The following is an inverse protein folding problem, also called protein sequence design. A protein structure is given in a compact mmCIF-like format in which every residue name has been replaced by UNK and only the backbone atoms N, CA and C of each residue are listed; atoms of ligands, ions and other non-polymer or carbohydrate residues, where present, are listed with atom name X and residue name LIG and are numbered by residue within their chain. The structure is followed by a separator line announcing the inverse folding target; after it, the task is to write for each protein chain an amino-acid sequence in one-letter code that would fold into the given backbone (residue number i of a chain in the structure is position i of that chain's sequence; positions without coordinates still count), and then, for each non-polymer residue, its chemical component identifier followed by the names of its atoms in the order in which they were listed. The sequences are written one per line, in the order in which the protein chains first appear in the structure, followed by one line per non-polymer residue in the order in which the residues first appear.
data_IF_593241188357
#
_entry.id   IF_593241188357
#
_cell.length_a   1.000
_cell.length_b   1.000
_cell.length_c   1.000
_cell.angle_alpha   90.00
_cell.angle_beta   90.00
_cell.angle_gamma   90.00
#
_symmetry.space_group_name_H-M   'P 1'
#
loop_
_entity.id
_entity.type
_entity.pdbx_description
1 polymer ?
#
# COMPACT_ATOMS: atom_id res chain seq x y z
N UNK A 1 5.55 7.69 10.80
CA UNK A 1 5.47 6.84 12.18
C UNK A 1 4.74 5.74 12.13
N UNK A 2 5.12 4.99 11.09
CA UNK A 2 4.63 3.53 10.71
C UNK A 2 5.71 2.78 10.16
N UNK A 3 5.11 1.79 8.93
CA UNK A 3 5.73 1.45 8.02
C UNK A 3 6.65 1.88 7.15
N UNK A 4 8.51 1.93 6.84
CA UNK A 4 8.90 2.80 6.63
C UNK A 4 9.56 2.74 5.00
N UNK A 5 8.51 1.64 4.70
CA UNK A 5 8.36 1.48 3.38
C UNK A 5 8.32 2.39 2.10
N UNK A 6 8.72 2.58 1.19
CA UNK A 6 8.14 3.91 0.49
C UNK A 6 6.53 3.39 -0.09
N UNK A 7 5.77 4.37 0.29
CA UNK A 7 4.56 4.46 -0.12
C UNK A 7 3.69 3.93 1.19
N UNK A 8 4.28 2.86 2.04
CA UNK A 8 3.04 2.11 2.75
C UNK A 8 2.19 2.76 4.32
N UNK A 9 3.16 3.06 5.19
CA UNK A 9 2.51 4.12 6.08
C UNK A 9 2.08 3.65 7.39
N UNK A 10 1.77 1.89 7.08
CA UNK A 10 0.70 1.21 8.06
C UNK A 10 1.73 1.70 9.20
N UNK A 11 0.53 1.42 10.34
CA UNK A 11 1.49 1.90 11.91
C UNK A 11 1.61 0.75 12.66
N UNK A 12 1.19 -0.20 12.50
CA UNK A 12 1.34 -1.47 12.88
C UNK A 12 2.62 -1.64 11.98
N UNK A 13 4.33 -2.05 12.87
CA UNK A 13 5.22 -2.83 12.04
C UNK A 13 5.99 -3.81 13.73
N UNK A 14 6.84 -4.11 12.55
CA UNK A 14 8.51 -4.78 13.46
C UNK A 14 9.52 -4.44 13.16
N UNK A 15 10.44 -4.53 13.80
CA UNK A 15 12.10 -3.84 13.58
C UNK A 15 12.55 -4.81 12.93
N UNK A 16 13.06 -4.47 11.45
CA UNK A 16 13.88 -5.07 10.78
C UNK A 16 15.36 -4.73 11.00
N UNK A 17 16.50 -5.70 11.14
CA UNK A 17 17.67 -5.27 11.68
C UNK A 17 17.97 -5.11 9.84
N UNK A 18 18.65 -3.91 9.76
CA UNK A 18 19.34 -3.83 8.35
C UNK A 18 20.26 -4.07 8.08
N UNK A 19 21.59 -4.53 9.00
CA UNK A 19 22.13 -5.31 9.25
C UNK A 19 22.27 -6.20 10.14
N UNK A 20 21.51 -7.81 9.54
CA UNK A 20 21.17 -8.86 10.08
C UNK A 20 21.68 -9.57 11.33
N UNK A 21 21.07 -9.81 12.58
CA UNK A 21 21.70 -10.10 13.27
C UNK A 21 22.35 -11.24 13.24
N UNK A 22 22.13 -12.37 12.68
CA UNK A 22 22.82 -13.14 12.25
C UNK A 22 24.40 -13.02 12.42
N UNK A 23 24.42 -11.57 11.20
CA UNK A 23 25.60 -11.43 10.82
C UNK A 23 26.29 -10.62 11.63
N UNK A 24 26.09 -10.36 13.12
CA UNK A 24 26.58 -9.43 14.22
C UNK A 24 25.87 -7.87 14.26
N UNK A 25 24.94 -7.96 13.58
CA UNK A 25 23.73 -6.27 13.17
C UNK A 25 23.52 -6.47 15.08
N UNK A 26 23.43 -4.60 15.42
CA UNK A 26 23.01 -4.78 16.78
C UNK A 26 22.06 -4.44 16.86
N UNK A 27 21.28 -4.83 17.78
CA UNK A 27 19.74 -4.32 18.36
C UNK A 27 19.59 -3.09 18.57
N UNK A 28 19.85 -1.87 17.58
CA UNK A 28 19.73 -0.24 17.86
C UNK A 28 19.17 0.69 16.85
N UNK A 29 18.84 1.61 17.31
CA UNK A 29 17.95 2.47 16.68
C UNK A 29 18.35 2.91 15.17
N UNK A 30 19.75 2.96 15.28
CA UNK A 30 20.31 3.23 13.84
C UNK A 30 20.77 2.08 12.74
N UNK A 31 20.26 0.69 13.53
CA UNK A 31 20.42 -0.78 12.80
C UNK A 31 18.72 -1.21 12.60
N UNK A 32 17.83 -0.30 12.98
CA UNK A 32 16.64 -0.65 13.13
C UNK A 32 15.78 0.14 11.79
N UNK A 33 14.80 -0.77 11.09
CA UNK A 33 13.88 0.06 10.54
C UNK A 33 12.50 -0.65 10.90
N UNK A 34 11.41 0.18 10.81
CA UNK A 34 10.02 -0.22 11.30
C UNK A 34 9.37 -0.45 9.56
N UNK A 35 9.09 -1.98 9.81
CA UNK A 35 8.40 -2.25 8.69
C UNK A 35 6.87 -2.94 9.34
N UNK A 36 5.63 -3.05 7.86
CA UNK A 36 4.79 -4.18 8.34
C UNK A 36 5.51 -5.33 7.72
N UNK A 37 4.41 -6.42 8.63
CA UNK A 37 4.29 -7.77 8.25
C UNK A 37 4.73 -8.05 6.72
N UNK A 38 4.07 -7.76 5.87
CA UNK A 38 4.07 -7.17 4.33
C UNK A 38 5.35 -7.20 3.74
N UNK A 39 5.93 -5.75 4.15
CA UNK A 39 7.37 -5.20 3.46
C UNK A 39 8.31 -5.83 4.12
N UNK A 40 8.16 -6.52 5.81
CA UNK A 40 9.12 -7.19 6.21
C UNK A 40 9.65 -8.40 6.07
N UNK A 41 8.28 -9.46 4.90
CA UNK A 41 8.68 -10.32 4.20
C UNK A 41 9.31 -10.33 3.37
N UNK A 42 9.10 -9.16 2.25
CA UNK A 42 9.30 -8.44 0.94
C UNK A 42 10.70 -8.52 1.57
N UNK A 43 11.75 -7.99 2.09
CA UNK A 43 12.97 -7.46 2.73
C UNK A 43 13.90 -8.70 2.63
N UNK A 44 13.22 -10.15 3.40
CA UNK A 44 13.75 -11.17 3.71
C UNK A 44 13.13 -12.33 2.67
N UNK A 45 11.99 -12.46 1.76
CA UNK A 45 12.17 -13.43 1.03
C UNK A 45 11.98 -13.38 -0.40
N UNK A 46 11.42 -11.72 -0.61
CA UNK A 46 11.29 -10.87 -2.28
C UNK A 46 12.48 -10.74 -2.55
N UNK A 47 14.10 -10.49 -2.24
CA UNK A 47 15.13 -9.82 -2.35
C UNK A 47 14.96 -8.32 -2.33
N UNK A 48 14.07 -8.11 -1.64
CA UNK A 48 14.25 -6.47 -1.50
C UNK A 48 15.49 -5.96 -0.34
N UNK A 49 15.71 -4.96 -0.34
CA UNK A 49 16.97 -4.83 0.59
C UNK A 49 16.83 -3.31 1.13
N UNK A 50 16.82 -2.84 2.20
CA UNK A 50 17.03 -1.67 3.24
C UNK A 50 18.25 -1.00 3.56
N UNK A 51 19.15 -0.03 3.42
CA UNK A 51 20.01 0.14 3.92
C UNK A 51 19.60 2.05 4.59
N UNK A 52 20.75 2.12 5.45
CA UNK A 52 20.61 3.40 5.76
C UNK A 52 21.81 4.36 5.43
N UNK A 53 21.04 5.74 4.66
CA UNK A 53 22.60 6.61 4.72
C UNK A 53 23.27 7.03 5.60
N UNK A 54 24.08 8.09 5.48
CA UNK A 54 24.72 8.47 6.73
C UNK A 54 24.21 9.59 7.06
N UNK A 55 23.42 10.23 6.35
CA UNK A 55 22.27 11.14 7.00
C UNK A 55 21.56 10.93 7.94
N UNK A 56 20.78 9.60 7.69
CA UNK A 56 19.84 8.65 8.71
C UNK A 56 18.65 8.40 7.77
N UNK A 57 18.35 8.82 6.92
CA UNK A 57 17.71 8.32 5.76
C UNK A 57 17.54 6.33 5.67
N UNK A 58 16.56 6.12 5.12
CA UNK A 58 16.44 4.77 5.17
C UNK A 58 16.32 4.85 3.35
N UNK A 59 17.07 3.81 2.86
CA UNK A 59 17.12 3.56 1.10
C UNK A 59 16.71 2.40 0.81
N UNK A 60 15.86 2.31 0.19
CA UNK A 60 15.09 0.65 -0.14
C UNK A 60 15.62 0.38 -1.92
N UNK A 61 15.53 -0.51 -2.15
CA UNK A 61 16.28 -1.24 -3.10
C UNK A 61 14.95 -2.17 -3.58
N UNK A 62 15.15 -2.24 -5.29
CA UNK A 62 14.36 -3.81 -6.02
C UNK A 62 15.05 -4.56 -5.97
N UNK A 63 14.93 -5.61 -5.96
CA UNK A 63 15.59 -7.15 -6.30
C UNK A 63 16.43 -7.12 -7.41
N UNK A 64 16.13 -6.29 -8.35
CA UNK A 64 17.22 -5.76 -9.77
C UNK A 64 17.57 -4.45 -8.93
N UNK A 65 17.75 -3.98 -8.11
CA UNK A 65 18.75 -3.54 -7.63
C UNK A 65 18.72 -1.63 -7.55
N UNK A 66 17.89 -1.20 -8.15
CA UNK A 66 17.10 -0.38 -8.69
C UNK A 66 16.00 0.26 -7.06
N UNK A 67 16.30 1.80 -6.82
CA UNK A 67 15.81 2.82 -5.71
C UNK A 67 14.88 2.36 -5.90
N UNK A 68 13.53 2.05 -4.81
CA UNK A 68 12.78 2.48 -4.35
C UNK A 68 12.74 3.95 -4.20
N UNK A 69 11.79 4.93 -5.45
CA UNK A 69 11.66 6.33 -5.29
C UNK A 69 10.50 6.88 -3.83
N UNK A 70 10.94 7.88 -3.20
CA UNK A 70 10.21 8.34 -2.30
C UNK A 70 8.52 8.35 -3.04
N UNK A 71 7.44 7.78 -1.89
CA UNK A 71 6.27 8.41 -2.78
C UNK A 71 6.26 10.24 -2.71
N UNK A 72 5.84 10.12 -3.87
CA UNK A 72 5.61 11.81 -3.54
C UNK A 72 4.88 12.40 -3.02
N UNK A 73 4.64 13.28 -2.09
CA UNK A 73 3.57 14.21 -1.73
C UNK A 73 2.80 13.85 -1.96
N UNK A 74 1.29 14.20 -1.27
CA UNK A 74 -0.07 14.04 -2.05
C UNK A 74 -0.08 15.23 -2.57
N UNK A 75 -1.28 15.42 -3.59
CA UNK A 75 -1.24 16.66 -4.33
C UNK A 75 -1.86 17.35 -3.28
N UNK A 76 -1.70 19.01 -3.04
CA UNK A 76 -2.24 19.96 -2.96
C UNK A 76 -3.73 19.94 -2.57
N UNK A 77 -4.47 19.68 -1.59
CA UNK A 77 -6.01 19.61 -2.04
C UNK A 77 -6.52 20.95 -2.52
N UNK A 78 -7.53 21.17 -3.13
CA UNK A 78 -7.95 22.59 -3.56
C UNK A 78 -8.68 23.28 -2.28
N UNK A 79 -8.75 24.52 -2.55
CA UNK A 79 -9.37 25.39 -1.11
C UNK A 79 -10.68 24.75 -0.81
N UNK A 80 -11.64 24.95 -1.80
CA UNK A 80 -13.10 23.70 -1.90
C UNK A 80 -12.61 22.94 -2.32
N UNK A 81 -12.62 21.44 -1.90
CA UNK A 81 -12.65 20.29 -2.30
C UNK A 81 -13.67 19.55 -2.83
N UNK A 82 -15.01 19.81 -2.26
CA UNK A 82 -15.82 19.45 -2.22
C UNK A 82 -16.23 20.18 -3.89
N UNK A 83 -16.41 21.60 -3.99
CA UNK A 83 -16.66 22.27 -5.07
C UNK A 83 -15.97 21.43 -6.30
N UNK A 84 -15.06 21.31 -6.12
CA UNK A 84 -13.74 20.94 -6.95
C UNK A 84 -14.14 19.39 -7.81
N UNK A 85 -14.58 18.83 -6.40
CA UNK A 85 -15.09 17.19 -6.95
C UNK A 85 -16.35 17.15 -7.79
N UNK A 86 -17.47 18.22 -7.16
CA UNK A 86 -18.65 17.87 -7.47
C UNK A 86 -18.26 18.74 -9.35
N UNK A 87 -17.69 19.74 -9.06
CA UNK A 87 -17.54 20.39 -11.16
C UNK A 87 -16.90 19.20 -11.89
N UNK A 88 -15.93 18.53 -11.26
CA UNK A 88 -15.49 17.28 -11.79
C UNK A 88 -16.30 16.26 -12.24
N UNK A 89 -17.39 15.72 -11.85
CA UNK A 89 -18.18 14.62 -11.52
C UNK A 89 -19.35 15.56 -12.71
N UNK A 90 -19.82 16.76 -12.50
CA UNK A 90 -20.35 17.20 -13.26
C UNK A 90 -19.72 17.37 -14.87
N UNK A 91 -18.79 18.00 -15.15
CA UNK A 91 -18.16 17.73 -16.17
C UNK A 91 -17.59 16.49 -17.45
N UNK A 92 -17.91 15.56 -16.42
CA UNK A 92 -17.89 13.47 -16.48
C UNK A 92 -19.49 13.43 -16.74
N UNK A 93 -20.38 14.26 -16.36
CA UNK A 93 -21.51 13.81 -16.46
C UNK A 93 -22.43 12.50 -15.68
N UNK A 94 -21.44 12.61 -14.66
CA UNK A 94 -21.57 11.86 -13.19
C UNK A 94 -22.56 12.10 -12.18
N UNK A 95 -23.20 11.51 -11.86
CA UNK A 95 -24.72 12.41 -11.30
C UNK A 95 -24.66 10.86 -10.03
N UNK A 96 -23.08 11.93 -8.45
CA UNK A 96 -23.11 11.31 -7.63
C UNK A 96 -24.21 11.51 -6.75
N UNK A 97 -24.83 10.46 -5.88
CA UNK A 97 -25.57 11.10 -5.01
C UNK A 97 -25.61 10.38 -3.43
N UNK A 98 -26.22 10.24 -2.61
CA UNK A 98 -26.36 9.33 -1.33
C UNK A 98 -26.43 7.80 -1.43
N UNK A 99 -27.22 7.45 -2.83
CA UNK A 99 -27.48 5.96 -2.74
C UNK A 99 -26.96 5.50 -3.73
N UNK A 100 -26.18 6.30 -4.80
CA UNK A 100 -25.26 5.70 -6.13
C UNK A 100 -24.63 4.39 -5.46
N UNK A 101 -24.06 4.56 -4.43
CA UNK A 101 -22.85 3.17 -4.16
C UNK A 101 -23.76 2.04 -3.28
N UNK A 102 -25.57 2.14 -3.16
CA UNK A 102 -25.89 1.35 -2.50
C UNK A 102 -26.34 0.43 -3.73
N UNK A 103 -25.50 -0.92 -2.61
CA UNK A 103 -25.97 -2.55 -3.53
C UNK A 103 -27.46 -2.60 -3.55
N UNK A 104 -27.53 -2.92 -4.60
CA UNK A 104 -28.89 -3.70 -5.12
C UNK A 104 -29.33 -5.17 -4.24
N UNK A 105 -28.22 -5.56 -3.46
CA UNK A 105 -27.99 -6.47 -2.35
C UNK A 105 -28.15 -6.16 -1.13
N UNK A 106 -29.51 -6.70 -0.39
CA UNK A 106 -29.80 -6.41 0.69
C UNK A 106 -29.41 -7.69 2.20
N UNK A 107 -28.99 -8.09 1.76
CA UNK A 107 -28.36 -9.59 2.87
C UNK A 107 -28.84 -10.79 2.44
N UNK A 108 -29.57 -11.25 1.10
CA UNK A 108 -30.08 -12.62 0.56
C UNK A 108 -28.45 -13.62 0.09
N UNK A 109 -29.07 -14.86 0.55
CA UNK A 109 -27.72 -15.57 0.12
C UNK A 109 -27.18 -15.51 -1.07
N UNK A 110 -25.99 -15.42 -1.38
CA UNK A 110 -25.41 -15.50 -2.53
C UNK A 110 -25.97 -17.03 -2.88
N UNK A 111 -26.04 -16.62 -4.47
CA UNK A 111 -26.40 -18.10 -5.55
C UNK A 111 -24.95 -17.92 -5.76
N UNK A 112 -24.66 -19.28 -4.77
CA UNK A 112 -22.97 -19.55 -5.05
C UNK A 112 -23.01 -20.13 -6.36
N UNK A 113 -24.05 -20.95 -7.03
CA UNK A 113 -24.19 -21.57 -8.13
C UNK A 113 -23.77 -21.03 -9.10
N UNK A 114 -24.80 -19.60 -9.35
CA UNK A 114 -24.96 -18.60 -10.41
C UNK A 114 -24.02 -17.78 -10.54
N UNK A 115 -22.87 -17.34 -9.48
CA UNK A 115 -21.81 -17.19 -8.90
C UNK A 115 -20.70 -17.83 -9.86
N UNK A 116 -20.77 -19.04 -9.30
CA UNK A 116 -19.88 -19.63 -10.29
C UNK A 116 -19.99 -20.13 -11.75
N UNK A 117 -21.46 -20.41 -12.75
CA UNK A 117 -21.41 -19.75 -13.56
C UNK A 117 -21.18 -18.95 -14.24
N UNK A 118 -21.19 -17.62 -14.00
CA UNK A 118 -20.67 -16.15 -14.54
C UNK A 118 -19.05 -16.50 -14.19
N UNK A 119 -18.29 -17.05 -13.30
CA UNK A 119 -17.29 -16.84 -12.60
C UNK A 119 -16.36 -18.43 -13.48
N UNK A 120 -16.75 -18.88 -14.00
CA UNK A 120 -16.55 -20.20 -14.97
C UNK A 120 -17.09 -20.41 -16.10
N UNK A 121 -17.03 -19.32 -17.23
CA UNK A 121 -17.38 -19.91 -18.25
C UNK A 121 -16.98 -20.77 -18.60
N UNK A 122 -17.71 -21.89 -19.55
CA UNK A 122 -17.32 -22.98 -19.30
C UNK A 122 -16.08 -23.16 -20.56
N UNK A 123 -15.06 -24.10 -19.95
CA UNK A 123 -14.07 -24.11 -20.82
C UNK A 123 -14.43 -25.26 -21.68
N UNK A 124 -14.49 -25.11 -22.97
CA UNK A 124 -14.77 -25.81 -23.96
C UNK A 124 -13.23 -26.04 -24.61
#
# INVERSE_FOLDING_TARGET
RGCRFPGCGLPFGQGHHIRHWAHGGPTTLSNLALLCRRHHRAVHEEGYQVDRRPNGELCFRRPDGRLLPESPPPPAAPADPVHALRAGHDALGLHLHARTATPGWVGERLDVGWALDVLHPLAE
#
